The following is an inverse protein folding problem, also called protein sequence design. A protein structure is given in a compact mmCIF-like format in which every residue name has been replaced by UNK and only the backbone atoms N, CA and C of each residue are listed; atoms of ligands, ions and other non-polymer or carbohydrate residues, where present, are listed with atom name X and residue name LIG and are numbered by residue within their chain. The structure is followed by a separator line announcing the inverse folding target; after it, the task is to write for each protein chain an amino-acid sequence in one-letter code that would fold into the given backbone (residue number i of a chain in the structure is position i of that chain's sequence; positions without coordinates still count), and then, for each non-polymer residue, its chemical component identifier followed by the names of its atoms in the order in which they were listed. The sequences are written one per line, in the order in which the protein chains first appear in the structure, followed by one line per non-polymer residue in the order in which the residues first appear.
data_IF_491428048227
#
_entry.id   IF_491428048227
#
_cell.length_a   1.000
_cell.length_b   1.000
_cell.length_c   1.000
_cell.angle_alpha   90.00
_cell.angle_beta   90.00
_cell.angle_gamma   90.00
#
_symmetry.space_group_name_H-M   'P 1'
#
loop_
_entity.id
_entity.type
_entity.pdbx_description
1 polymer ?
#
# COMPACT_ATOMS: atom_id res chain seq x y z
N UNK A 1 -7.38 -14.28 20.62
CA UNK A 1 -8.03 -15.05 21.00
C UNK A 1 -9.91 -15.15 21.00
N UNK A 2 -10.19 -14.97 22.15
CA UNK A 2 -11.68 -15.18 22.75
C UNK A 2 -12.26 -14.58 21.63
N UNK A 3 -11.86 -13.55 20.43
CA UNK A 3 -12.49 -12.76 19.77
C UNK A 3 -12.88 -13.57 18.37
N UNK A 4 -11.93 -14.22 18.06
CA UNK A 4 -11.90 -15.23 17.39
C UNK A 4 -12.29 -16.17 17.15
N UNK A 5 -11.93 -17.26 18.45
CA UNK A 5 -13.64 -17.88 19.28
C UNK A 5 -15.12 -17.87 18.73
N UNK A 6 -15.03 -16.62 19.66
CA UNK A 6 -16.64 -15.88 19.33
C UNK A 6 -16.92 -15.59 17.76
N UNK A 7 -16.09 -15.55 16.92
CA UNK A 7 -16.36 -15.39 15.60
C UNK A 7 -16.71 -16.58 14.89
N UNK A 8 -15.73 -17.43 15.41
CA UNK A 8 -15.58 -19.12 15.08
C UNK A 8 -17.37 -19.41 15.41
N UNK A 9 -17.82 -19.07 16.54
CA UNK A 9 -19.04 -19.79 16.91
C UNK A 9 -20.36 -19.00 16.46
N UNK A 10 -20.09 -17.30 16.30
CA UNK A 10 -21.45 -16.90 16.15
C UNK A 10 -21.37 -16.43 14.58
N UNK A 11 -20.07 -16.18 14.30
CA UNK A 11 -20.13 -15.58 12.91
C UNK A 11 -19.75 -13.67 12.93
N UNK A 12 -19.76 -13.21 11.67
CA UNK A 12 -19.85 -11.91 11.92
C UNK A 12 -18.39 -11.50 11.28
N UNK A 13 -18.12 -9.88 11.67
CA UNK A 13 -16.90 -9.61 11.61
C UNK A 13 -16.28 -9.57 12.59
N UNK A 14 -14.76 -9.91 12.88
CA UNK A 14 -13.78 -10.07 13.87
C UNK A 14 -13.75 -8.34 14.44
N UNK A 15 -13.97 -6.85 14.26
CA UNK A 15 -13.94 -6.17 14.63
C UNK A 15 -15.33 -5.74 15.46
N UNK A 16 -16.34 -6.42 15.53
CA UNK A 16 -17.37 -6.21 15.38
C UNK A 16 -17.57 -7.10 16.94
N UNK A 17 -17.30 -8.70 16.84
CA UNK A 17 -17.47 -9.30 18.15
C UNK A 17 -15.86 -8.65 19.04
N UNK A 18 -15.00 -8.04 18.54
CA UNK A 18 -14.26 -6.97 19.39
C UNK A 18 -15.50 -6.49 20.64
N UNK A 19 -15.87 -5.37 19.82
CA UNK A 19 -16.67 -4.43 20.07
C UNK A 19 -18.12 -4.87 20.95
N UNK A 20 -18.33 -6.29 20.48
CA UNK A 20 -19.24 -6.98 21.57
C UNK A 20 -18.97 -7.24 22.79
N UNK A 21 -17.36 -8.05 22.70
CA UNK A 21 -16.71 -8.39 23.86
C UNK A 21 -16.43 -7.74 24.39
N UNK A 22 -16.73 -6.39 24.51
CA UNK A 22 -16.34 -5.20 25.16
C UNK A 22 -14.74 -5.27 25.34
N UNK A 23 -13.99 -5.81 24.44
CA UNK A 23 -12.23 -5.78 24.48
C UNK A 23 -11.70 -4.54 23.52
N UNK A 24 -12.50 -3.96 22.65
CA UNK A 24 -12.52 -2.47 22.62
C UNK A 24 -13.72 -1.73 22.41
N UNK A 25 -13.64 -0.74 22.40
CA UNK A 25 -14.76 0.32 22.05
C UNK A 25 -14.77 1.01 20.54
N UNK A 26 -15.89 0.93 20.27
CA UNK A 26 -16.75 1.22 18.96
C UNK A 26 -15.90 2.35 18.20
N UNK A 27 -15.20 3.58 19.38
CA UNK A 27 -14.37 4.98 19.05
C UNK A 27 -12.87 4.20 18.58
N UNK A 28 -12.47 3.42 19.03
CA UNK A 28 -11.39 2.86 19.10
C UNK A 28 -10.98 2.05 17.91
N UNK A 29 -11.88 1.26 18.15
CA UNK A 29 -12.07 0.65 16.36
C UNK A 29 -12.18 1.40 15.17
N UNK A 30 -13.35 2.34 15.47
CA UNK A 30 -12.78 3.26 14.09
C UNK A 30 -11.63 3.66 13.93
N UNK A 31 -11.53 4.67 14.94
CA UNK A 31 -9.88 4.86 14.88
C UNK A 31 -8.69 4.25 14.58
N UNK A 32 -8.85 2.81 14.43
CA UNK A 32 -7.62 1.82 13.98
C UNK A 32 -7.99 1.92 12.74
N UNK A 33 -9.28 2.20 11.92
CA UNK A 33 -10.00 2.17 10.85
C UNK A 33 -9.65 2.93 10.08
N UNK A 34 -9.83 4.61 10.55
CA UNK A 34 -8.85 5.58 10.15
C UNK A 34 -7.42 5.54 9.95
N UNK A 35 -7.06 5.02 10.80
CA UNK A 35 -5.29 4.74 10.82
C UNK A 35 -4.95 3.81 9.75
N UNK A 36 -5.50 2.95 9.15
CA UNK A 36 -5.62 1.83 7.85
C UNK A 36 -6.22 2.64 6.65
N UNK A 37 -5.03 3.16 5.75
CA UNK A 37 -5.11 4.02 4.84
C UNK A 37 -5.98 2.70 3.53
N UNK A 38 -7.24 3.19 2.83
CA UNK A 38 -8.07 2.23 2.17
C UNK A 38 -7.38 2.44 1.16
N UNK A 39 -7.35 0.94 0.54
CA UNK A 39 -6.96 0.70 -1.04
C UNK A 39 -7.46 1.54 -1.82
N UNK A 40 -6.66 2.59 -2.79
CA UNK A 40 -7.21 3.15 -3.61
C UNK A 40 -8.24 2.35 -4.81
N UNK A 41 -9.37 2.75 -5.02
CA UNK A 41 -10.48 2.45 -6.16
C UNK A 41 -10.13 3.01 -7.38
N UNK A 42 -9.58 3.67 -7.70
CA UNK A 42 -9.74 4.63 -8.74
C UNK A 42 -8.15 5.51 -8.94
N UNK A 43 -7.57 6.00 -10.56
CA UNK A 43 -6.21 6.07 -10.66
C UNK A 43 -6.51 7.67 -9.81
N UNK A 44 -7.15 8.45 -9.57
CA UNK A 44 -7.58 10.07 -8.81
C UNK A 44 -7.27 9.38 -7.48
N UNK A 45 -7.85 7.91 -7.13
CA UNK A 45 -7.79 7.84 -5.60
C UNK A 45 -6.21 7.47 -5.18
N UNK A 46 -5.19 7.12 -6.19
CA UNK A 46 -3.92 7.30 -5.54
C UNK A 46 -3.21 8.52 -5.10
N UNK A 47 -4.07 9.29 -5.79
CA UNK A 47 -3.26 11.28 -5.71
C UNK A 47 -2.11 11.21 -6.20
N UNK A 48 -1.62 10.14 -7.60
CA UNK A 48 -0.72 10.23 -7.88
C UNK A 48 -1.11 11.16 -9.37
N UNK A 49 0.07 11.97 -10.12
CA UNK A 49 -0.40 12.33 -11.77
C UNK A 49 -0.70 10.72 -12.50
N UNK A 50 -1.25 10.95 -13.69
CA UNK A 50 -1.56 9.88 -14.95
C UNK A 50 -0.28 9.71 -15.03
N UNK A 51 0.61 11.01 -15.59
CA UNK A 51 2.02 10.98 -16.26
C UNK A 51 2.68 10.19 -15.42
N UNK A 52 3.08 10.42 -14.00
CA UNK A 52 3.65 9.65 -13.57
C UNK A 52 3.42 8.15 -12.95
N UNK A 53 2.04 7.50 -12.69
CA UNK A 53 1.84 6.36 -13.15
C UNK A 53 1.87 5.53 -14.50
N UNK A 54 1.53 6.55 -15.40
CA UNK A 54 1.87 5.60 -16.57
C UNK A 54 3.76 5.52 -16.83
N UNK A 55 4.61 6.45 -16.23
CA UNK A 55 5.97 6.36 -16.19
C UNK A 55 6.75 5.14 -15.77
N UNK A 56 5.84 4.89 -14.31
CA UNK A 56 6.33 3.89 -13.62
C UNK A 56 5.77 2.40 -14.16
N UNK A 57 5.05 2.28 -14.93
CA UNK A 57 3.98 1.39 -15.80
C UNK A 57 4.92 1.05 -17.21
N UNK A 58 5.37 2.24 -17.72
CA UNK A 58 5.91 1.28 -18.19
C UNK A 58 8.15 1.09 -17.73
N UNK A 59 7.96 1.92 -17.23
CA UNK A 59 9.25 1.29 -16.29
C UNK A 59 9.42 0.04 -15.47
N UNK A 60 8.58 -0.53 -15.18
CA UNK A 60 8.19 -1.64 -14.85
C UNK A 60 8.35 -2.71 -15.61
N UNK A 61 7.39 -2.66 -17.09
CA UNK A 61 7.47 -3.50 -17.81
C UNK A 61 8.57 -3.49 -18.77
N UNK A 62 9.70 -2.43 -18.78
CA UNK A 62 10.81 -1.88 -19.56
C UNK A 62 11.53 -3.79 -18.62
N UNK A 63 11.93 -3.17 -17.51
CA UNK A 63 12.76 -4.09 -16.70
C UNK A 63 12.52 -5.78 -16.17
N UNK A 64 11.14 -6.08 -16.35
CA UNK A 64 10.45 -7.20 -16.21
C UNK A 64 10.99 -8.14 -17.18
N UNK A 65 11.12 -9.21 -17.40
CA UNK A 65 10.89 -10.31 -18.49
C UNK A 65 9.32 -11.05 -18.21
N UNK A 66 8.37 -10.79 -17.07
CA UNK A 66 7.36 -11.31 -16.92
C UNK A 66 6.21 -9.67 -17.15
N UNK A 67 5.63 -9.79 -18.18
CA UNK A 67 4.46 -8.53 -18.55
C UNK A 67 3.47 -8.95 -18.14
N UNK A 68 2.74 -9.18 -17.13
CA UNK A 68 1.53 -9.54 -17.05
C UNK A 68 0.94 -8.71 -15.71
N UNK A 69 -0.45 -8.22 -16.32
CA UNK A 69 -1.11 -7.49 -15.61
C UNK A 69 -0.81 -7.41 -13.70
N UNK A 70 -0.66 -8.69 -13.21
CA UNK A 70 -0.45 -9.61 -11.88
C UNK A 70 0.96 -9.23 -11.54
N UNK A 71 2.10 -9.00 -12.32
CA UNK A 71 3.32 -8.68 -12.35
C UNK A 71 3.47 -7.62 -12.07
N UNK A 72 3.07 -6.45 -12.86
CA UNK A 72 2.93 -5.25 -12.82
C UNK A 72 2.61 -4.93 -11.36
N UNK A 73 1.11 -5.56 -10.87
CA UNK A 73 0.57 -4.51 -10.34
C UNK A 73 1.13 -5.05 -8.63
N UNK A 74 2.28 -6.77 -8.65
CA UNK A 74 2.66 -6.41 -7.35
C UNK A 74 4.37 -6.10 -7.27
N UNK A 75 4.39 -5.82 -8.55
CA UNK A 75 6.01 -4.79 -8.19
C UNK A 75 5.27 -3.27 -7.94
N UNK A 76 4.37 -2.56 -8.74
CA UNK A 76 3.94 -1.03 -8.04
C UNK A 76 3.07 -1.32 -6.85
N UNK A 77 2.98 -2.23 -6.59
CA UNK A 77 1.98 -2.34 -5.09
C UNK A 77 0.79 -1.94 -5.37
N UNK A 78 0.17 -1.88 -6.40
CA UNK A 78 -1.32 -1.12 -7.00
C UNK A 78 -2.03 -2.35 -6.96
N UNK A 79 -3.48 -2.14 -6.64
CA UNK A 79 -4.43 -2.71 -6.66
C UNK A 79 -5.04 -3.18 -8.21
N UNK A 80 -5.00 -4.27 -8.54
CA UNK A 80 -5.03 -4.70 -10.01
C UNK A 80 -6.17 -4.36 -11.06
N UNK A 81 -7.22 -3.38 -10.39
CA UNK A 81 -8.17 -2.82 -11.20
C UNK A 81 -7.64 -1.30 -11.50
N UNK A 82 -6.89 -0.74 -10.70
CA UNK A 82 -6.21 0.68 -11.02
C UNK A 82 -4.88 0.17 -12.20
N UNK A 83 -4.03 -1.12 -12.42
CA UNK A 83 -3.25 -1.73 -13.66
C UNK A 83 -3.86 -2.12 -14.39
N UNK A 84 -5.53 -2.37 -14.69
CA UNK A 84 -5.91 -2.54 -16.16
C UNK A 84 -6.44 -1.30 -16.24
N UNK A 85 -7.07 -0.71 -15.77
CA UNK A 85 -6.86 1.13 -16.05
C UNK A 85 -5.70 1.79 -16.81
N UNK A 86 -4.39 1.71 -16.20
CA UNK A 86 -3.38 1.85 -16.98
C UNK A 86 -3.08 0.77 -18.05
N UNK A 87 -3.14 0.08 -17.91
CA UNK A 87 -2.47 -0.85 -19.35
C UNK A 87 -3.25 -0.38 -20.43
N UNK A 88 -4.82 -0.56 -20.28
CA UNK A 88 -5.99 -0.13 -21.20
C UNK A 88 -5.27 1.09 -21.92
N UNK A 89 -5.08 2.33 -20.61
CA UNK A 89 -4.18 3.43 -21.29
C UNK A 89 -3.49 3.60 -22.37
N UNK A 90 -2.17 2.67 -22.08
CA UNK A 90 -0.88 2.58 -22.34
C UNK A 90 -1.39 2.05 -23.60
N UNK A 91 -2.04 1.02 -24.15
CA UNK A 91 -2.60 0.33 -25.15
C UNK A 91 -3.58 1.11 -26.12
N UNK A 92 -4.52 1.93 -25.94
CA UNK A 92 -4.71 3.23 -26.96
C UNK A 92 -3.70 4.46 -27.11
N UNK A 93 -2.72 4.27 -26.31
CA UNK A 93 -1.71 5.09 -26.80
C UNK A 93 -0.61 4.36 -27.94
N UNK A 94 -0.91 3.25 -27.69
CA UNK A 94 -0.20 2.15 -28.63
C UNK A 94 1.29 2.20 -27.87
N UNK A 95 1.53 2.54 -26.59
CA UNK A 95 2.94 2.02 -26.16
C UNK A 95 3.27 0.68 -25.76
N UNK A 96 2.16 -0.18 -25.66
CA UNK A 96 1.86 -1.74 -25.31
C UNK A 96 1.44 -2.30 -26.45
N UNK A 97 1.19 -3.93 -26.55
CA UNK A 97 0.56 -4.59 -27.13
C UNK A 97 0.14 -5.98 -26.61
N UNK A 98 -1.55 -5.93 -26.38
CA UNK A 98 -1.28 -7.51 -26.04
C UNK A 98 -0.81 -8.73 -26.12
N UNK A 99 0.21 -9.36 -26.16
CA UNK A 99 0.57 -10.77 -26.31
C UNK A 99 -0.67 -11.53 -26.02
N UNK A 100 -1.08 -12.03 -24.78
CA UNK A 100 -1.91 -13.03 -24.67
C UNK A 100 -2.66 -12.73 -23.69
N UNK A 101 -3.65 -13.98 -23.38
CA UNK A 101 -4.55 -14.47 -22.06
C UNK A 101 -4.63 -15.26 -21.11
N UNK A 102 -3.98 -15.18 -19.88
CA UNK A 102 -3.76 -16.59 -19.34
C UNK A 102 -5.49 -16.48 -19.22
N UNK A 103 -5.98 -17.69 -19.71
CA UNK A 103 -7.94 -18.22 -19.39
C UNK A 103 -7.74 -19.09 -17.85
N UNK A 104 -6.36 -18.92 -17.42
CA UNK A 104 -6.43 -20.37 -16.03
C UNK A 104 -6.84 -19.97 -14.48
N UNK A 105 -7.09 -18.46 -14.61
CA UNK A 105 -7.52 -17.93 -13.55
C UNK A 105 -8.89 -17.48 -13.77
N UNK A 106 -9.44 -16.93 -12.54
CA UNK A 106 -11.02 -16.19 -12.22
C UNK A 106 -10.98 -14.92 -12.54
N UNK A 107 -9.73 -14.27 -12.91
CA UNK A 107 -9.24 -12.79 -12.89
C UNK A 107 -8.61 -12.97 -14.17
N UNK A 108 -8.89 -12.72 -15.43
CA UNK A 108 -7.91 -12.38 -16.61
C UNK A 108 -6.88 -11.55 -16.26
N UNK A 109 -5.67 -12.21 -16.22
CA UNK A 109 -3.99 -11.64 -16.22
C UNK A 109 -3.76 -11.97 -17.83
N UNK A 110 -3.65 -10.26 -18.36
CA UNK A 110 -3.30 -10.50 -19.89
C UNK A 110 -1.94 -10.13 -19.54
N UNK A 111 -0.98 -10.52 -20.85
CA UNK A 111 0.15 -10.65 -21.05
C UNK A 111 0.33 -9.14 -21.84
N UNK A 112 1.70 -8.51 -22.17
CA UNK A 112 1.99 -7.44 -22.28
C UNK A 112 3.34 -7.32 -23.22
N UNK A 113 3.41 -6.59 -24.25
CA UNK A 113 4.69 -6.55 -24.67
C UNK A 113 5.22 -4.83 -25.09
N UNK A 114 6.18 -4.44 -24.66
CA UNK A 114 6.43 -2.92 -25.21
C UNK A 114 6.68 -2.62 -26.57
N UNK A 115 5.55 -1.81 -27.46
CA UNK A 115 5.96 -1.34 -29.16
C UNK A 115 7.48 -0.77 -28.58
N UNK A 116 8.08 -0.17 -29.82
CA UNK A 116 8.95 0.70 -30.29
C UNK A 116 9.09 2.35 -29.47
N UNK A 117 7.75 2.73 -29.63
CA UNK A 117 6.89 4.19 -29.03
C UNK A 117 7.11 3.70 -27.44
N UNK A 118 6.51 2.82 -26.89
CA UNK A 118 6.84 2.47 -25.38
C UNK A 118 8.30 2.09 -25.07
N UNK A 119 8.86 1.63 -25.49
CA UNK A 119 10.59 1.04 -25.45
C UNK A 119 11.21 2.49 -25.02
N UNK A 120 10.87 3.64 -26.15
CA UNK A 120 11.64 4.96 -26.12
C UNK A 120 10.89 5.71 -25.02
N UNK A 121 9.41 5.39 -24.47
CA UNK A 121 9.04 6.40 -23.61
C UNK A 121 9.87 5.76 -22.12
N UNK A 122 9.82 4.49 -21.89
CA UNK A 122 10.16 3.87 -20.77
C UNK A 122 11.82 4.35 -20.56
N UNK A 123 12.70 4.55 -21.65
CA UNK A 123 13.80 5.07 -21.44
C UNK A 123 14.11 6.26 -20.83
N UNK A 124 13.36 7.29 -21.60
CA UNK A 124 13.15 8.48 -21.27
C UNK A 124 12.72 8.57 -19.73
N UNK A 125 11.65 7.60 -19.75
CA UNK A 125 11.01 7.90 -17.78
C UNK A 125 12.53 7.50 -16.74
N UNK A 126 13.25 6.53 -17.42
CA UNK A 126 14.15 6.26 -16.52
C UNK A 126 15.43 7.27 -16.61
N UNK A 127 15.59 7.81 -17.61
CA UNK A 127 16.74 9.10 -17.49
C UNK A 127 16.02 9.78 -16.24
N UNK A 128 14.75 10.27 -16.48
CA UNK A 128 14.16 11.46 -15.68
C UNK A 128 14.71 10.78 -13.97
N UNK A 129 14.08 9.16 -14.14
CA UNK A 129 14.30 8.69 -12.61
C UNK A 129 14.75 7.21 -12.80
N UNK A 130 15.31 6.60 -12.47
CA UNK A 130 16.12 4.99 -12.27
C UNK A 130 14.78 4.80 -11.30
N UNK A 131 13.75 4.93 -10.58
CA UNK A 131 13.47 3.86 -9.36
C UNK A 131 12.04 3.22 -10.14
N UNK A 132 12.39 1.84 -9.84
CA UNK A 132 11.41 0.97 -10.52
C UNK A 132 11.19 0.27 -9.03
N UNK A 133 9.42 -0.03 -8.76
CA UNK A 133 9.03 -0.16 -7.41
C UNK A 133 7.91 -0.05 -6.70
N UNK A 134 7.48 -0.08 -5.72
CA UNK A 134 6.29 0.45 -5.52
C UNK A 134 5.96 2.00 -5.61
N UNK A 135 4.50 1.92 -5.94
CA UNK A 135 3.72 3.38 -5.80
C UNK A 135 4.19 3.98 -4.82
N UNK A 136 5.00 5.50 -5.16
CA UNK A 136 4.80 6.14 -3.45
C UNK A 136 3.56 6.44 -2.92
N UNK A 137 3.46 7.05 -1.88
CA UNK A 137 2.40 7.34 -1.03
C UNK A 137 2.31 9.18 -1.75
N UNK A 138 1.30 10.04 -1.98
CA UNK A 138 1.55 11.21 -1.69
C UNK A 138 1.95 12.15 -0.79
N UNK A 139 2.95 13.02 -0.68
CA UNK A 139 3.64 13.63 0.07
C UNK A 139 2.66 14.30 0.98
N UNK A 140 1.69 14.91 0.75
CA UNK A 140 0.48 15.43 1.58
C UNK A 140 0.19 14.27 2.97
N UNK A 141 -0.39 13.16 2.26
CA UNK A 141 -0.95 11.77 2.68
C UNK A 141 0.39 11.69 3.91
N UNK A 142 1.51 11.29 3.30
CA UNK A 142 2.78 10.92 4.35
C UNK A 142 2.72 11.87 5.45
N UNK A 143 2.87 13.18 5.09
CA UNK A 143 2.83 14.19 6.08
C UNK A 143 1.69 13.78 7.16
N UNK A 144 0.67 13.83 6.59
CA UNK A 144 -0.49 13.62 7.79
C UNK A 144 -0.03 12.35 8.48
N UNK A 145 0.14 11.43 8.26
CA UNK A 145 0.81 10.33 8.88
C UNK A 145 1.51 10.04 9.55
N UNK A 146 2.96 11.08 9.17
CA UNK A 146 3.95 11.36 10.50
C UNK A 146 3.29 12.32 11.67
N UNK A 147 2.32 13.13 11.24
CA UNK A 147 1.66 14.28 12.29
C UNK A 147 1.29 13.29 13.02
N UNK A 148 0.52 12.75 12.60
CA UNK A 148 -0.99 11.19 13.29
C UNK A 148 0.47 10.48 14.36
N UNK A 149 1.75 10.00 13.69
CA UNK A 149 2.31 9.17 14.70
C UNK A 149 3.47 9.65 15.42
N UNK A 150 3.48 11.01 15.32
CA UNK A 150 4.40 11.42 16.59
C UNK A 150 4.52 11.11 17.76
N UNK A 151 5.63 10.58 17.97
CA UNK A 151 5.42 10.58 19.92
C UNK A 151 5.09 11.74 20.41
N UNK A 152 5.01 12.70 19.85
CA UNK A 152 4.64 13.79 21.14
C UNK A 152 3.31 13.76 21.50
N UNK A 153 2.48 13.18 20.58
CA UNK A 153 1.13 12.74 20.50
C UNK A 153 0.64 12.15 21.97
N UNK A 154 1.69 11.06 22.22
CA UNK A 154 1.49 10.54 23.30
C UNK A 154 2.04 10.63 24.75
N UNK A 155 1.17 10.79 25.84
CA UNK A 155 1.46 11.35 26.94
C UNK A 155 1.72 9.51 27.84
N UNK A 156 3.00 9.65 27.57
CA UNK A 156 3.84 8.49 28.36
C UNK A 156 4.04 9.02 29.60
N UNK A 157 2.83 8.17 30.96
CA UNK A 157 3.89 9.16 31.97
C UNK A 157 5.06 8.17 32.75
N UNK A 158 5.55 8.70 33.48
CA UNK A 158 6.56 8.18 34.31
C UNK A 158 6.70 7.18 35.14
N UNK A 159 5.07 6.68 35.33
CA UNK A 159 5.17 5.14 35.59
C UNK A 159 5.16 4.11 34.84
N UNK A 160 4.43 4.34 33.61
CA UNK A 160 4.62 3.49 32.30
C UNK A 160 5.94 3.73 31.73
N UNK A 161 6.65 4.81 32.26
CA UNK A 161 7.90 4.49 31.54
C UNK A 161 9.17 3.38 32.26
N UNK A 162 8.54 3.49 33.78
CA UNK A 162 8.99 2.67 34.93
C UNK A 162 8.86 1.01 34.61
N UNK A 163 7.63 1.33 34.09
CA UNK A 163 7.47 -0.02 34.03
C UNK A 163 7.68 -0.59 32.73
N UNK A 164 7.88 -0.07 31.77
CA UNK A 164 8.53 -0.20 30.64
C UNK A 164 10.16 -0.35 30.54
N UNK A 165 10.61 -0.16 31.82
CA UNK A 165 12.01 -0.14 31.49
C UNK A 165 12.40 -1.00 32.79
N UNK A 166 11.54 -1.42 33.42
CA UNK A 166 12.10 -2.42 34.52
C UNK A 166 12.64 -3.31 34.81
N UNK A 167 12.85 -3.17 33.34
CA UNK A 167 13.78 -4.87 33.15
C UNK A 167 15.50 -4.56 32.71
N UNK A 168 15.30 -3.05 32.45
CA UNK A 168 16.78 -2.22 32.41
C UNK A 168 17.94 -2.25 33.45
N UNK A 169 19.07 -2.55 33.85
CA UNK A 169 19.28 -1.78 34.55
C UNK A 169 20.15 -0.34 34.14
N UNK A 170 19.26 0.55 34.64
CA UNK A 170 19.81 1.75 34.47
C UNK A 170 20.58 2.35 35.40
N UNK A 171 21.94 2.41 35.18
CA UNK A 171 22.61 3.44 36.50
C UNK A 171 22.27 4.31 36.94
N UNK A 172 22.50 4.58 38.31
CA UNK A 172 21.84 5.97 39.06
C UNK A 172 21.93 7.25 38.76
N UNK A 173 22.97 7.04 37.87
CA UNK A 173 23.25 8.65 36.92
C UNK A 173 22.46 9.17 36.44
N UNK A 174 21.14 8.09 35.71
CA UNK A 174 20.60 8.90 34.62
C UNK A 174 19.22 8.67 35.28
N UNK A 175 18.70 8.47 36.28
CA UNK A 175 17.75 8.67 37.32
C UNK A 175 17.34 9.62 37.19
N UNK A 176 18.20 10.63 37.79
CA UNK A 176 17.70 12.12 37.95
C UNK A 176 18.15 13.31 37.01
N UNK A 177 17.07 13.16 36.09
CA UNK A 177 17.04 14.69 35.37
C UNK A 177 15.93 14.74 34.55
#
# INVERSE_FOLDING_TARGET
ERALEHQATYGGRLGENLVELGIVTEQQLNDLFEYTPKPPRTLEDTGLSEGFLVDMALKALYQTDNNSTRSIAALLRLPINIVNELTKGLARRRYIEVTGESSRSTIPDSQYNLTAAGRAMAAEALARSGYVGPAPVPLNLYQRKVIQQRISNEKVTGEQLRRALGHLVIPDRLQGR
#
